data_IF_457743165358
#
_entry.id   IF_457743165358
#
_cell.length_a   1.000
_cell.length_b   1.000
_cell.length_c   1.000
_cell.angle_alpha   90.00
_cell.angle_beta   90.00
_cell.angle_gamma   90.00
#
_symmetry.space_group_name_H-M   'P 1'
#
loop_
_entity.id
_entity.type
_entity.pdbx_description
1 polymer ?
#
# COMPACT_ATOMS: atom_id res chain seq x y z
N UNK A 1 -15.49 -8.78 7.70
CA UNK A 1 -15.01 -9.58 8.92
C UNK A 1 -13.61 -8.19 9.19
N UNK A 2 -12.96 -7.37 9.21
CA UNK A 2 -12.72 -6.46 9.88
C UNK A 2 -13.31 -5.49 10.64
N UNK A 3 -14.56 -5.23 10.20
CA UNK A 3 -15.39 -4.57 10.97
C UNK A 3 -15.86 -4.94 12.21
N UNK A 4 -15.76 -6.54 12.24
CA UNK A 4 -16.21 -7.24 13.49
C UNK A 4 -15.08 -7.57 14.42
N UNK A 5 -13.69 -7.36 14.08
CA UNK A 5 -12.74 -7.58 14.89
C UNK A 5 -12.61 -6.24 15.34
N UNK A 6 -12.75 -4.96 15.20
CA UNK A 6 -12.06 -3.83 15.28
C UNK A 6 -13.30 -3.14 15.91
N UNK A 7 -14.16 -3.11 14.83
CA UNK A 7 -15.33 -2.31 15.59
C UNK A 7 -15.49 -1.15 14.39
N UNK A 8 -14.46 -0.37 14.72
CA UNK A 8 -13.79 0.91 13.91
C UNK A 8 -12.70 0.45 12.85
N UNK A 9 -12.77 0.58 11.59
CA UNK A 9 -11.63 0.16 10.65
C UNK A 9 -11.12 1.15 10.05
N UNK A 10 -10.33 1.96 10.45
CA UNK A 10 -8.70 3.28 10.05
C UNK A 10 -8.23 2.52 8.81
N UNK A 11 -8.15 3.17 7.46
CA UNK A 11 -7.26 2.67 6.70
C UNK A 11 -5.93 2.07 6.50
N UNK A 12 -4.94 2.37 8.22
CA UNK A 12 -3.77 1.58 8.09
C UNK A 12 -4.01 0.35 9.03
N UNK A 13 -5.92 -0.08 9.22
CA UNK A 13 -6.09 -1.78 9.59
C UNK A 13 -5.98 -2.61 7.91
N UNK A 14 -6.33 -1.50 6.78
CA UNK A 14 -6.10 -2.89 5.70
C UNK A 14 -4.26 -2.16 4.95
N UNK A 15 -3.96 -1.36 5.29
CA UNK A 15 -2.86 -0.84 4.22
C UNK A 15 -1.87 -0.39 5.06
N UNK A 16 -1.27 -2.17 5.99
CA UNK A 16 -0.21 -2.02 6.88
C UNK A 16 0.17 -3.89 6.80
N UNK A 17 1.24 -4.14 7.14
CA UNK A 17 1.70 -5.48 7.58
C UNK A 17 0.64 -6.57 8.36
N UNK A 18 0.03 -5.84 9.96
CA UNK A 18 -1.15 -6.33 10.09
C UNK A 18 -2.01 -6.19 9.31
N UNK A 19 -2.30 -5.15 8.74
CA UNK A 19 -3.81 -5.29 7.77
C UNK A 19 -3.29 -6.29 6.36
N UNK A 20 -2.14 -6.65 6.00
CA UNK A 20 -2.12 -7.79 5.28
C UNK A 20 -2.69 -9.12 5.29
N UNK A 21 -2.64 -9.24 7.01
CA UNK A 21 -2.65 -10.22 7.54
C UNK A 21 -4.11 -10.32 7.69
N UNK A 22 -4.82 -9.13 7.94
CA UNK A 22 -6.09 -9.32 8.17
C UNK A 22 -6.96 -9.79 6.97
N UNK A 23 -6.29 -8.71 5.06
CA UNK A 23 -6.94 -8.95 4.18
C UNK A 23 -6.61 -10.19 3.88
N UNK A 24 -5.85 -11.08 4.03
CA UNK A 24 -5.65 -12.36 3.47
C UNK A 24 -6.82 -13.31 4.57
N UNK A 25 -6.90 -13.17 5.80
CA UNK A 25 -7.46 -14.22 6.50
C UNK A 25 -8.97 -13.68 6.27
N UNK A 26 -9.02 -12.38 5.65
CA UNK A 26 -10.85 -12.13 5.42
C UNK A 26 -11.29 -12.16 4.15
N UNK A 27 -10.42 -12.12 3.28
CA UNK A 27 -10.59 -13.33 1.82
C UNK A 27 -10.84 -14.58 1.63
N UNK A 28 -9.79 -15.55 2.68
CA UNK A 28 -10.17 -16.58 2.60
C UNK A 28 -12.02 -17.16 3.54
N UNK A 29 -11.74 -16.73 4.28
CA UNK A 29 -13.08 -16.85 5.06
C UNK A 29 -14.07 -16.16 4.32
N UNK A 30 -14.00 -15.49 3.53
CA UNK A 30 -15.25 -14.99 2.50
C UNK A 30 -15.32 -15.97 1.14
N UNK A 31 -14.27 -16.61 0.72
CA UNK A 31 -14.62 -17.76 -0.08
C UNK A 31 -14.36 -18.94 0.26
N UNK A 32 -14.39 -19.42 1.44
CA UNK A 32 -14.47 -20.67 2.32
C UNK A 32 -13.45 -21.52 2.31
N UNK A 33 -11.87 -20.41 2.05
CA UNK A 33 -10.94 -21.48 1.19
C UNK A 33 -10.42 -21.58 3.36
N UNK A 34 -9.62 -22.89 3.04
CA UNK A 34 -9.25 -23.17 4.37
C UNK A 34 -7.20 -22.61 4.19
N UNK A 35 -6.92 -21.87 4.64
CA UNK A 35 -5.10 -21.59 4.29
C UNK A 35 -4.71 -21.12 6.09
N UNK A 36 -3.61 -21.48 5.92
CA UNK A 36 -2.75 -21.31 7.47
C UNK A 36 -2.41 -19.72 7.32
N UNK A 37 -2.91 -19.26 8.75
CA UNK A 37 -2.15 -18.17 8.95
C UNK A 37 -0.68 -17.70 8.99
N UNK A 38 -0.84 -16.94 8.46
CA UNK A 38 0.15 -16.12 7.53
C UNK A 38 0.68 -14.63 7.81
N UNK A 39 2.56 -14.41 8.23
CA UNK A 39 2.89 -12.95 8.66
C UNK A 39 2.82 -12.35 7.06
N UNK A 40 2.76 -10.94 6.94
CA UNK A 40 2.46 -10.41 6.24
C UNK A 40 3.99 -10.43 5.18
N UNK A 41 5.09 -10.92 5.30
CA UNK A 41 6.33 -11.19 4.68
C UNK A 41 6.05 -12.72 3.83
N UNK A 42 5.39 -13.76 4.34
CA UNK A 42 4.82 -15.09 3.93
C UNK A 42 4.02 -14.80 2.55
N UNK A 43 3.09 -13.84 3.05
CA UNK A 43 2.06 -13.19 1.92
C UNK A 43 2.47 -12.84 0.73
N UNK A 44 3.23 -11.36 0.99
CA UNK A 44 4.18 -10.98 -0.10
C UNK A 44 5.04 -11.98 -0.99
N UNK A 45 5.47 -12.97 -0.69
CA UNK A 45 6.47 -14.20 -0.97
C UNK A 45 5.58 -14.78 -1.45
N UNK A 46 4.67 -15.51 -1.29
CA UNK A 46 3.99 -16.54 -1.68
C UNK A 46 2.86 -16.13 -2.79
N UNK A 47 2.06 -14.60 -2.50
CA UNK A 47 1.87 -14.07 -3.58
C UNK A 47 2.50 -13.42 -4.72
N UNK A 48 3.83 -13.47 -4.73
CA UNK A 48 5.16 -13.30 -6.05
C UNK A 48 5.55 -14.54 -6.31
N UNK A 49 5.15 -15.70 -5.73
CA UNK A 49 6.23 -16.63 -6.27
C UNK A 49 4.61 -17.84 -6.78
N UNK A 50 3.68 -16.80 -7.03
CA UNK A 50 2.10 -17.48 -7.75
C UNK A 50 1.25 -18.76 -7.05
N UNK A 51 2.43 -18.96 -5.68
CA UNK A 51 1.76 -20.24 -5.33
C UNK A 51 0.34 -20.55 -4.48
N UNK A 52 0.00 -19.13 -3.79
CA UNK A 52 -0.78 -18.51 -2.71
C UNK A 52 -2.13 -17.93 -3.39
N UNK A 53 -3.46 -18.18 -4.50
CA UNK A 53 -4.06 -17.49 -4.67
C UNK A 53 -4.69 -16.44 -3.53
N UNK A 54 -5.33 -16.94 -2.81
CA UNK A 54 -5.91 -16.02 -1.79
C UNK A 54 -4.55 -14.63 -0.77
N UNK A 55 -3.20 -15.13 -0.94
CA UNK A 55 -2.36 -14.29 -0.84
C UNK A 55 -2.19 -13.34 -1.99
N UNK A 56 -2.39 -13.64 -3.41
CA UNK A 56 -2.16 -12.86 -4.78
C UNK A 56 -3.04 -11.88 -4.14
N UNK A 57 -4.60 -12.03 -3.80
CA UNK A 57 -5.95 -11.08 -4.09
C UNK A 57 -5.73 -10.41 -2.85
N UNK A 58 -5.19 -10.40 -1.53
CA UNK A 58 -4.99 -10.13 -0.44
C UNK A 58 -3.72 -8.77 -0.68
N UNK A 59 -2.64 -9.00 -1.92
CA UNK A 59 -1.73 -8.17 -2.14
C UNK A 59 -2.51 -7.33 -3.16
N UNK A 60 -3.12 -7.48 -4.00
CA UNK A 60 -3.89 -6.85 -5.07
C UNK A 60 -5.27 -6.24 -4.72
N UNK A 61 -5.93 -6.58 -3.38
CA UNK A 61 -6.33 -5.75 -2.32
C UNK A 61 -5.56 -4.17 -1.76
N UNK A 62 -4.41 -4.54 -1.10
CA UNK A 62 -3.88 -3.90 -0.42
C UNK A 62 -3.24 -2.78 -1.40
N UNK A 63 -3.10 -2.68 -2.87
CA UNK A 63 -2.41 -2.16 -3.64
C UNK A 63 -3.83 -1.08 -4.09
N UNK A 64 -4.68 -1.80 -4.20
CA UNK A 64 -5.60 -0.71 -4.57
C UNK A 64 -6.02 -0.34 -3.62
N UNK A 65 -6.51 -0.55 -2.12
CA UNK A 65 -6.68 0.44 -1.29
C UNK A 65 -5.78 1.26 -1.03
N UNK A 66 -4.77 1.06 -0.81
CA UNK A 66 -3.40 2.27 -1.14
C UNK A 66 -3.29 3.63 -1.81
N UNK A 67 -4.12 2.43 -3.40
CA UNK A 67 -3.93 3.75 -4.84
C UNK A 67 -4.90 4.91 -4.08
N UNK A 68 -6.37 4.32 -3.46
CA UNK A 68 -7.22 4.70 -2.97
C UNK A 68 -7.06 6.29 -2.52
N UNK A 69 -6.63 5.57 -1.44
CA UNK A 69 -6.10 6.42 0.02
C UNK A 69 -5.26 7.61 -0.47
N UNK A 70 -4.03 7.31 -1.29
CA UNK A 70 -3.12 7.95 -2.09
C UNK A 70 -3.13 9.09 -2.97
N UNK A 71 -4.47 8.99 -3.57
CA UNK A 71 -5.41 9.40 -4.77
C UNK A 71 -6.05 10.76 -3.70
N UNK A 72 -6.75 10.80 -2.11
CA UNK A 72 -7.27 11.14 -1.80
C UNK A 72 -6.57 12.17 -0.78
N UNK A 73 -4.93 12.05 -0.87
CA UNK A 73 -3.84 12.69 -0.47
C UNK A 73 -3.51 13.49 -1.16
N UNK A 74 -3.66 13.09 -2.33
CA UNK A 74 -2.92 14.14 -3.62
C UNK A 74 -4.02 15.26 -3.83
N UNK A 75 -5.38 15.14 -3.53
CA UNK A 75 -6.02 15.86 -3.67
C UNK A 75 -5.69 17.09 -2.59
N UNK A 76 -6.55 16.34 -1.32
CA UNK A 76 -6.00 17.25 0.09
C UNK A 76 -4.87 18.06 -0.05
N UNK A 77 -4.06 18.01 -0.73
CA UNK A 77 -2.50 18.87 -0.52
C UNK A 77 -2.35 19.40 -1.49
N UNK A 78 -2.93 18.98 -2.44
CA UNK A 78 -2.82 19.33 -4.14
C UNK A 78 -1.17 19.06 -4.58
N UNK A 79 -0.91 17.68 -4.55
CA UNK A 79 0.49 17.57 -4.31
C UNK A 79 0.84 17.31 -5.83
N UNK A 80 1.39 18.61 -6.54
CA UNK A 80 1.56 18.46 -7.62
C UNK A 80 3.22 18.13 -7.89
N UNK A 81 3.98 18.05 -6.87
CA UNK A 81 5.32 17.69 -6.88
C UNK A 81 5.75 15.72 -6.69
N UNK A 82 4.51 15.80 -7.06
CA UNK A 82 4.25 13.76 -6.49
C UNK A 82 3.73 13.32 -5.01
N UNK A 83 3.54 12.37 -5.14
CA UNK A 83 3.39 11.71 -4.07
C UNK A 83 4.28 10.34 -3.66
N UNK A 84 5.30 10.12 -2.87
CA UNK A 84 6.22 9.06 -2.56
C UNK A 84 5.31 7.92 -1.72
N UNK A 85 5.08 7.04 -2.10
CA UNK A 85 4.98 5.71 -1.16
C UNK A 85 6.59 5.49 -0.31
N UNK A 86 6.59 5.61 1.39
CA UNK A 86 7.17 5.03 1.66
C UNK A 86 6.82 4.17 2.65
N UNK A 87 7.95 3.25 2.78
CA UNK A 87 7.78 2.39 4.13
C UNK A 87 8.12 0.63 3.40
N UNK A 88 8.52 0.00 4.50
CA UNK A 88 8.97 -1.95 4.36
C UNK A 88 8.22 -2.91 3.72
N UNK A 89 6.90 -2.45 3.08
CA UNK A 89 6.14 -3.73 2.69
C UNK A 89 6.08 -3.26 1.59
N UNK A 90 5.58 -2.52 0.83
CA UNK A 90 5.53 -2.45 -0.81
C UNK A 90 6.87 -2.29 -1.86
N UNK A 91 7.89 -2.08 -1.13
CA UNK A 91 9.49 -2.40 -2.06
C UNK A 91 9.26 -4.71 -2.29
N UNK A 92 8.70 -4.80 -1.06
CA UNK A 92 8.85 -6.46 -0.96
C UNK A 92 7.96 -7.30 -1.95
N UNK A 93 7.08 -6.27 -2.47
CA UNK A 93 6.00 -6.65 -4.07
C UNK A 93 6.31 -6.64 -4.81
N UNK A 94 8.15 -5.61 -5.45
CA UNK A 94 8.33 -5.52 -7.03
C UNK A 94 7.46 -5.39 -7.69
N UNK A 95 7.87 -5.72 -8.81
CA UNK A 95 7.22 -5.52 -10.23
C UNK A 95 6.00 -5.87 -9.98
N UNK A 96 5.43 -6.52 -8.78
CA UNK A 96 3.68 -6.85 -9.13
C UNK A 96 3.28 -6.06 -8.28
N UNK A 97 3.70 -5.05 -7.81
CA UNK A 97 3.22 -3.02 -6.96
C UNK A 97 2.78 -2.46 -8.41
N UNK A 98 3.81 -2.20 -9.35
CA UNK A 98 3.54 -1.85 -10.46
C UNK A 98 2.72 -2.03 -11.38
N UNK A 99 2.26 -3.55 -11.56
CA UNK A 99 1.16 -4.55 -12.11
C UNK A 99 0.17 -4.28 -11.75
N UNK A 100 -0.13 -3.75 -10.48
CA UNK A 100 -1.10 -3.68 -9.57
C UNK A 100 -2.54 -2.52 -10.06
N UNK A 101 -3.35 -2.48 -9.19
CA UNK A 101 -4.60 -1.59 -9.41
C UNK A 101 -4.27 -0.46 -9.10
N UNK A 102 -2.63 -0.60 -7.89
CA UNK A 102 -2.16 0.94 -7.68
C UNK A 102 -3.00 2.08 -8.20
N UNK A 103 -2.04 2.70 -9.62
CA UNK A 103 -2.61 3.73 -10.60
C UNK A 103 -3.58 3.96 -10.83
N UNK A 104 -4.61 2.87 -11.00
CA UNK A 104 -5.93 3.02 -11.69
C UNK A 104 -6.73 3.34 -10.47
N UNK A 105 -6.51 3.13 -8.96
CA UNK A 105 -7.27 3.30 -7.73
C UNK A 105 -6.52 5.08 -7.26
N UNK A 106 -5.34 4.93 -7.73
CA UNK A 106 -5.18 6.88 -7.14
C UNK A 106 -6.00 7.55 -8.30
N UNK A 107 -5.92 7.39 -9.50
CA UNK A 107 -6.84 8.01 -10.61
C UNK A 107 -8.34 7.88 -10.87
N UNK A 108 -9.04 7.14 -9.88
CA UNK A 108 -10.11 6.75 -9.84
C UNK A 108 -10.74 7.54 -8.67
N UNK A 109 -10.87 9.05 -8.94
CA UNK A 109 -11.84 9.64 -8.37
C UNK A 109 -12.57 11.16 -9.48
N UNK A 110 -13.10 10.46 -10.49
CA UNK A 110 -13.87 11.15 -11.19
C UNK A 110 -13.79 11.87 -12.10
N UNK A 111 -14.27 13.39 -11.48
CA UNK A 111 -14.00 14.53 -12.69
C UNK A 111 -12.47 14.98 -12.15
N UNK A 112 -11.88 14.38 -10.82
CA UNK A 112 -10.39 14.64 -10.90
C UNK A 112 -9.46 14.05 -11.43
N UNK A 113 -10.30 12.75 -12.33
CA UNK A 113 -8.87 11.38 -12.84
C UNK A 113 -7.62 12.59 -14.05
N UNK A 114 -8.33 13.55 -14.39
CA UNK A 114 -7.15 14.24 -15.14
C UNK A 114 -5.84 15.14 -14.21
N UNK A 115 -6.49 15.28 -13.59
CA UNK A 115 -5.83 16.11 -12.44
C UNK A 115 -4.72 15.31 -11.55
N UNK A 116 -4.79 14.26 -11.42
CA UNK A 116 -4.77 12.85 -10.67
C UNK A 116 -3.49 12.29 -11.45
N UNK A 117 -3.85 12.32 -12.67
CA UNK A 117 -3.28 11.64 -14.01
C UNK A 117 -1.69 12.24 -14.14
N UNK A 118 -1.52 13.43 -14.07
CA UNK A 118 -0.78 14.59 -13.98
C UNK A 118 0.18 14.58 -12.91
N UNK A 119 -0.27 13.84 -11.58
CA UNK A 119 0.64 13.78 -10.65
C UNK A 119 1.43 12.37 -10.99
N UNK A 120 3.10 12.54 -10.77
CA UNK A 120 3.44 11.36 -10.42
C UNK A 120 3.54 10.39 -9.18
N UNK A 121 4.10 9.41 -8.85
CA UNK A 121 3.84 8.58 -8.06
C UNK A 121 5.26 7.67 -7.82
N UNK A 122 5.88 7.58 -6.87
CA UNK A 122 7.60 7.06 -6.86
C UNK A 122 7.42 6.06 -5.35
N UNK A 123 7.84 5.12 -5.41
CA UNK A 123 8.21 4.35 -4.41
C UNK A 123 9.52 4.27 -4.20
N UNK A 124 10.11 4.82 -2.30
CA UNK A 124 10.41 5.10 -2.02
C UNK A 124 11.54 3.80 -1.43
N UNK A 125 13.09 3.31 -2.32
CA UNK A 125 13.73 2.06 -2.38
C UNK A 125 14.94 2.15 -1.75
N UNK A 126 15.39 3.41 -1.49
CA UNK A 126 16.35 3.75 -0.48
C UNK A 126 16.78 3.22 1.05
N UNK A 127 17.83 2.57 1.15
CA UNK A 127 17.72 1.46 2.97
C UNK A 127 17.06 2.62 3.65
N UNK A 128 18.15 3.32 3.64
CA UNK A 128 18.28 4.52 4.72
C UNK A 128 17.71 6.29 4.72
N UNK A 129 16.74 5.92 3.99
CA UNK A 129 15.96 7.39 3.61
C UNK A 129 15.71 7.93 5.00
N UNK A 130 15.32 7.51 6.28
CA UNK A 130 15.25 8.30 7.65
C UNK A 130 16.42 9.11 7.41
N UNK A 131 17.52 8.35 7.53
CA UNK A 131 18.75 8.92 7.86
C UNK A 131 19.24 9.98 7.07
N UNK A 132 19.18 10.03 5.45
CA UNK A 132 18.90 10.82 5.01
C UNK A 132 18.41 12.08 5.25
N UNK A 133 17.40 12.01 5.09
CA UNK A 133 16.57 13.35 5.87
C UNK A 133 16.77 14.13 7.32
N UNK A 134 16.95 12.89 8.15
CA UNK A 134 17.89 13.37 9.67
C UNK A 134 18.86 14.08 9.30
N UNK A 135 19.80 13.28 8.57
CA UNK A 135 21.01 14.36 8.08
C UNK A 135 21.11 15.93 7.18
N UNK A 136 20.07 15.94 6.30
CA UNK A 136 19.27 17.13 5.65
C UNK A 136 18.53 17.79 6.98
N UNK A 137 18.07 17.43 7.87
CA UNK A 137 17.16 18.38 8.66
C UNK A 137 18.23 19.09 9.61
N UNK A 138 19.43 18.09 10.10
CA UNK A 138 20.47 18.49 11.02
C UNK A 138 21.24 19.66 10.31
N UNK A 139 21.84 19.26 9.18
CA UNK A 139 22.53 20.21 8.44
C UNK A 139 22.12 21.84 8.40
N UNK A 140 20.83 21.77 7.85
CA UNK A 140 19.95 23.37 8.05
C UNK A 140 19.72 23.85 9.38
N UNK A 141 19.82 23.28 10.94
CA UNK A 141 19.87 24.02 11.70
C UNK A 141 21.22 24.52 12.09
N UNK A 142 22.28 24.11 11.72
CA UNK A 142 24.10 24.78 11.95
C UNK A 142 24.19 25.77 11.04
N UNK A 143 23.15 25.99 9.60
CA UNK A 143 23.14 27.52 8.62
C UNK A 143 22.83 28.37 9.49
#
# INVERSE_FOLDING_TARGET
MLRRRYGHVSNERAISGPGLEALHAAIAAVDGIAVPARKAAEISRFAGEGTCPVCRDAVAMFCAMLGSVAGDVALLFRARGGVFVAGGIVPRFGAAFAASEFRARFEAKGRFQEYLAAIPTAVITHPDVAFLGLHAIAARVRA
#
